data_IF_351939951294
#
_entry.id   IF_351939951294
#
_cell.length_a   1.000
_cell.length_b   1.000
_cell.length_c   1.000
_cell.angle_alpha   90.00
_cell.angle_beta   90.00
_cell.angle_gamma   90.00
#
_symmetry.space_group_name_H-M   'P 1'
#
loop_
_entity.id
_entity.type
_entity.pdbx_description
1 polymer ?
#
# COMPACT_ATOMS: atom_id res chain seq x y z
N UNK A 1 -4.56 20.11 14.10
CA UNK A 1 -3.00 19.55 13.50
C UNK A 1 -3.40 18.12 13.93
N UNK A 2 -3.97 17.62 12.74
CA UNK A 2 -4.12 15.72 12.50
C UNK A 2 -2.34 15.43 12.80
N UNK A 3 -2.29 14.79 14.11
CA UNK A 3 -0.98 14.43 14.10
C UNK A 3 -0.50 13.34 13.40
N UNK A 4 0.65 13.45 12.72
CA UNK A 4 1.42 12.69 11.62
C UNK A 4 1.87 11.43 12.22
N UNK A 5 1.68 11.36 13.41
CA UNK A 5 2.02 9.58 13.56
C UNK A 5 0.91 9.09 13.86
N UNK A 6 -0.44 9.99 13.98
CA UNK A 6 -1.82 8.82 13.81
C UNK A 6 -1.66 8.61 12.17
N UNK A 7 -1.15 9.20 11.31
CA UNK A 7 -1.48 8.99 9.96
C UNK A 7 -0.15 7.85 9.59
N UNK A 8 0.56 7.88 10.14
CA UNK A 8 1.76 7.02 10.11
C UNK A 8 1.75 5.68 11.17
N UNK A 9 0.89 5.64 12.16
CA UNK A 9 0.39 4.60 12.43
C UNK A 9 -1.03 3.69 11.31
N UNK A 10 -1.30 4.61 11.01
CA UNK A 10 -2.83 4.37 9.99
C UNK A 10 -2.40 3.40 8.58
N UNK A 11 -1.25 4.18 7.81
CA UNK A 11 -0.42 3.86 6.92
C UNK A 11 0.40 2.03 7.42
N UNK A 12 0.97 2.16 8.68
CA UNK A 12 1.47 1.28 8.96
C UNK A 12 0.48 -0.13 9.08
N UNK A 13 -1.06 0.05 9.71
CA UNK A 13 -1.80 -0.79 10.01
C UNK A 13 -2.43 -1.51 8.25
N UNK A 14 -2.85 -0.17 7.79
CA UNK A 14 -2.62 -0.97 6.40
C UNK A 14 -1.73 -1.48 5.53
N UNK A 15 -0.69 -1.81 5.59
CA UNK A 15 0.42 -2.54 5.04
C UNK A 15 0.71 -3.76 5.40
N UNK A 16 0.27 -3.57 7.14
CA UNK A 16 0.07 -5.05 7.12
C UNK A 16 -1.28 -6.00 7.21
N UNK A 17 -2.09 -5.39 7.26
CA UNK A 17 -3.83 -5.77 6.59
C UNK A 17 -3.27 -6.40 5.19
N UNK A 18 -2.73 -5.55 4.37
CA UNK A 18 -2.53 -6.02 3.44
C UNK A 18 -1.50 -7.09 3.01
N UNK A 19 -0.28 -6.89 3.42
CA UNK A 19 0.88 -8.09 3.29
C UNK A 19 -0.16 -9.30 4.27
N UNK A 20 -1.00 -9.29 5.19
CA UNK A 20 -1.57 -10.27 6.13
C UNK A 20 -2.42 -11.08 4.76
N UNK A 21 -3.24 -10.36 4.17
CA UNK A 21 -4.21 -10.71 2.83
C UNK A 21 -3.68 -11.45 1.83
N UNK A 22 -2.33 -10.77 1.18
CA UNK A 22 -1.09 -11.46 0.41
C UNK A 22 -0.98 -13.05 1.10
N UNK A 23 -0.61 -12.75 2.05
CA UNK A 23 -0.06 -14.39 2.45
C UNK A 23 -1.04 -15.41 2.59
N UNK A 24 -2.64 -15.20 2.85
CA UNK A 24 -3.74 -15.94 2.92
C UNK A 24 -3.86 -16.30 1.30
N UNK A 25 -3.81 -15.83 0.54
CA UNK A 25 -3.56 -15.95 -1.09
C UNK A 25 -3.12 -16.99 -1.54
N UNK A 26 -3.97 -18.28 -2.52
CA UNK A 26 -3.06 -19.14 -3.37
C UNK A 26 -1.90 -18.67 -3.84
N UNK A 27 -1.03 -19.55 -4.22
CA UNK A 27 0.43 -18.74 -4.58
C UNK A 27 -0.06 -17.89 -6.19
N UNK A 28 -0.92 -18.91 -6.93
CA UNK A 28 -1.09 -17.92 -8.25
C UNK A 28 -1.61 -16.70 -8.00
N UNK A 29 -2.44 -16.37 -7.18
CA UNK A 29 -2.93 -15.58 -6.61
C UNK A 29 -1.93 -14.16 -5.94
N UNK A 30 -1.47 -14.71 -5.53
CA UNK A 30 -0.47 -13.74 -4.46
C UNK A 30 0.77 -13.22 -6.05
N UNK A 31 1.20 -14.44 -6.94
CA UNK A 31 1.66 -13.59 -8.25
C UNK A 31 1.09 -12.22 -8.93
N UNK A 32 -0.56 -12.72 -8.72
CA UNK A 32 -1.54 -11.73 -9.54
C UNK A 32 -1.80 -10.30 -9.32
N UNK A 33 -1.54 -10.34 -7.49
CA UNK A 33 -1.82 -9.24 -6.35
C UNK A 33 -1.23 -8.12 -6.81
N UNK A 34 -0.34 -8.27 -6.85
CA UNK A 34 1.07 -7.13 -7.28
C UNK A 34 0.86 -6.20 -8.41
N UNK A 35 0.58 -7.12 -9.37
CA UNK A 35 0.41 -6.20 -10.65
C UNK A 35 -1.49 -5.87 -10.80
N UNK A 36 -2.27 -6.38 -9.95
CA UNK A 36 -3.47 -5.31 -10.08
C UNK A 36 -3.44 -4.63 -8.62
N UNK A 37 -2.83 -4.20 -7.52
CA UNK A 37 -2.36 -3.44 -6.88
C UNK A 37 -1.79 -2.44 -7.46
N UNK A 38 -0.41 -2.22 -8.24
CA UNK A 38 0.22 -1.10 -9.31
C UNK A 38 -0.79 -0.98 -10.78
N UNK A 39 -1.99 -1.38 -10.97
CA UNK A 39 -2.86 -0.99 -12.03
C UNK A 39 -4.12 -0.26 -11.42
N UNK A 40 -4.27 -0.22 -9.67
CA UNK A 40 -5.27 0.30 -8.75
C UNK A 40 -4.43 1.67 -8.61
N UNK A 41 -3.32 1.59 -7.97
CA UNK A 41 -2.68 2.41 -7.53
C UNK A 41 -1.94 3.18 -8.71
N UNK A 42 -2.10 3.28 -9.80
CA UNK A 42 -1.42 4.14 -11.02
C UNK A 42 -3.14 5.19 -10.89
N UNK A 43 -4.36 4.75 -10.93
CA UNK A 43 -5.38 5.76 -11.07
C UNK A 43 -5.88 6.46 -9.68
N UNK A 44 -5.44 5.96 -8.79
CA UNK A 44 -5.27 6.99 -7.46
C UNK A 44 -4.66 7.71 -7.59
N UNK A 45 -2.81 7.32 -7.76
CA UNK A 45 -2.31 8.50 -7.49
C UNK A 45 -2.82 10.29 -8.45
N UNK A 46 -3.68 9.76 -9.71
CA UNK A 46 -3.97 10.76 -10.31
C UNK A 46 -4.78 11.73 -9.78
N UNK A 47 -5.84 11.00 -8.54
CA UNK A 47 -6.80 11.62 -7.56
C UNK A 47 -5.93 12.31 -6.55
N UNK A 48 -5.14 11.93 -5.81
CA UNK A 48 -4.54 12.35 -4.76
C UNK A 48 -3.82 13.61 -4.30
N UNK A 49 -3.90 14.57 -3.64
CA UNK A 49 -3.17 15.83 -3.16
C UNK A 49 -1.93 15.65 -3.04
N UNK A 50 -0.76 16.32 -3.05
CA UNK A 50 0.27 16.22 -3.58
C UNK A 50 1.23 15.75 -2.02
N UNK A 51 0.78 16.20 -1.06
CA UNK A 51 0.79 15.59 0.23
C UNK A 51 0.41 14.29 0.58
N UNK A 52 -1.12 13.85 0.10
CA UNK A 52 -1.47 12.18 0.10
C UNK A 52 -0.46 11.58 -0.93
N UNK A 53 -0.35 11.92 -1.63
CA UNK A 53 0.32 11.23 -2.80
C UNK A 53 2.03 10.80 -2.68
N UNK A 54 2.49 11.56 -1.75
CA UNK A 54 3.57 11.74 -0.95
C UNK A 54 3.98 10.34 0.29
N UNK A 55 2.57 10.28 0.59
CA UNK A 55 2.11 9.47 1.78
C UNK A 55 1.56 7.82 1.33
N UNK A 56 0.96 8.10 0.40
CA UNK A 56 1.16 6.70 -0.67
C UNK A 56 1.85 5.98 -1.12
N UNK A 57 2.90 7.01 -1.56
CA UNK A 57 4.18 6.29 -2.46
C UNK A 57 5.18 5.63 -1.16
N UNK A 58 5.26 6.25 -0.24
CA UNK A 58 6.46 5.49 1.18
C UNK A 58 5.59 4.59 1.50
N UNK A 59 4.03 4.40 1.38
CA UNK A 59 3.57 3.22 2.12
C UNK A 59 3.70 2.37 0.95
N UNK A 60 3.71 2.57 -0.18
CA UNK A 60 3.59 1.58 -1.32
C UNK A 60 4.82 0.72 -1.46
N UNK A 61 6.12 1.26 -1.11
CA UNK A 61 7.36 1.42 -0.97
C UNK A 61 7.80 0.07 -0.14
N UNK A 62 7.21 0.78 1.12
CA UNK A 62 7.63 -0.07 2.09
C UNK A 62 6.23 -1.93 1.93
N UNK A 63 5.32 -1.84 1.27
CA UNK A 63 4.65 -2.86 1.20
C UNK A 63 5.53 -3.58 -0.55
N UNK A 64 5.70 -3.04 -0.81
CA UNK A 64 6.81 -3.97 -2.21
C UNK A 64 8.12 -4.06 -1.61
N UNK A 65 9.28 -3.43 -0.58
CA UNK A 65 9.80 -4.35 0.36
C UNK A 65 9.63 -5.84 1.01
N UNK A 66 8.79 -6.02 1.50
CA UNK A 66 7.89 -7.12 2.39
C UNK A 66 8.00 -8.16 0.83
N UNK A 67 7.74 -7.83 0.25
CA UNK A 67 7.30 -8.72 -0.83
C UNK A 67 8.92 -10.07 -1.00
N UNK A 68 9.99 -9.90 -0.30
CA UNK A 68 11.08 -10.78 -0.28
C UNK A 68 10.39 -12.15 0.84
#
# INVERSE_FOLDING_TARGET
MTDSSELQGEITALCCFVGALASTLPLSSQMRLWPAFEQKASQLRDQLSQEALRGFELATISLSSKRG
#
